data_IF_388330752911
#
_entry.id   IF_388330752911
#
_cell.length_a   1.000
_cell.length_b   1.000
_cell.length_c   1.000
_cell.angle_alpha   90.00
_cell.angle_beta   90.00
_cell.angle_gamma   90.00
#
_symmetry.space_group_name_H-M   'P 1'
#
loop_
_entity.id
_entity.type
_entity.pdbx_description
1 polymer ?
#
# COMPACT_ATOMS: atom_id res chain seq x y z
N UNK A 1 -48.00 -2.46 -48.63
CA UNK A 1 -46.85 -2.24 -48.02
C UNK A 1 -46.37 -2.88 -46.58
N UNK A 2 -45.54 -3.55 -46.62
CA UNK A 2 -45.01 -4.50 -45.71
C UNK A 2 -45.05 -4.34 -44.19
N UNK A 3 -44.99 -5.31 -43.63
CA UNK A 3 -44.20 -6.89 -43.24
C UNK A 3 -44.78 -7.72 -42.54
N UNK A 4 -44.44 -9.15 -42.58
CA UNK A 4 -45.23 -10.24 -42.06
C UNK A 4 -44.05 -10.59 -40.69
N UNK A 5 -44.41 -11.09 -39.97
CA UNK A 5 -43.83 -11.47 -39.25
C UNK A 5 -44.56 -13.28 -38.58
N UNK A 6 -43.59 -14.02 -39.20
CA UNK A 6 -44.32 -15.37 -39.45
C UNK A 6 -44.06 -16.19 -37.93
N UNK A 7 -45.33 -16.83 -37.43
CA UNK A 7 -44.89 -17.47 -36.40
C UNK A 7 -44.52 -19.11 -36.35
N UNK A 8 -43.51 -19.16 -35.23
CA UNK A 8 -42.69 -20.30 -35.21
C UNK A 8 -43.87 -21.49 -35.34
N UNK A 9 -43.61 -22.33 -35.75
CA UNK A 9 -44.06 -23.76 -36.39
C UNK A 9 -44.26 -23.86 -37.64
N UNK A 10 -42.89 -24.88 -37.89
CA UNK A 10 -42.57 -25.52 -38.45
C UNK A 10 -40.73 -25.72 -39.39
N UNK A 11 -39.95 -26.08 -38.58
CA UNK A 11 -38.69 -26.93 -38.88
C UNK A 11 -38.53 -28.08 -38.48
N UNK A 12 -38.25 -29.19 -39.61
CA UNK A 12 -38.12 -30.58 -39.47
C UNK A 12 -36.94 -31.34 -38.84
N UNK A 13 -36.91 -30.81 -37.84
CA UNK A 13 -35.29 -31.73 -36.49
C UNK A 13 -35.39 -31.02 -35.32
N UNK A 14 -35.55 -32.65 -34.74
CA UNK A 14 -36.11 -32.94 -33.51
C UNK A 14 -33.82 -32.90 -32.97
N UNK A 15 -34.18 -32.17 -32.27
CA UNK A 15 -32.54 -32.14 -31.33
C UNK A 15 -32.72 -33.59 -30.30
N UNK A 16 -32.68 -34.62 -30.62
CA UNK A 16 -32.64 -35.37 -29.11
C UNK A 16 -31.51 -35.34 -27.97
N UNK A 17 -31.53 -36.07 -27.16
CA UNK A 17 -30.30 -35.19 -25.77
C UNK A 17 -29.38 -35.24 -25.99
N UNK A 18 -29.28 -33.90 -25.50
CA UNK A 18 -27.81 -33.54 -25.89
C UNK A 18 -26.87 -34.03 -24.62
N UNK A 19 -26.33 -34.93 -24.90
CA UNK A 19 -25.05 -35.48 -24.57
C UNK A 19 -23.58 -35.24 -24.61
N UNK A 20 -23.01 -34.50 -23.26
CA UNK A 20 -22.05 -34.25 -23.21
C UNK A 20 -20.82 -34.86 -24.00
N UNK A 21 -20.09 -33.95 -25.10
CA UNK A 21 -19.05 -34.00 -25.82
C UNK A 21 -17.51 -33.82 -24.54
N UNK A 22 -17.53 -35.18 -24.00
CA UNK A 22 -15.86 -35.18 -23.24
C UNK A 22 -14.86 -34.57 -23.89
N UNK A 23 -14.20 -33.75 -23.35
CA UNK A 23 -13.01 -32.39 -23.64
C UNK A 23 -12.08 -33.30 -24.34
N UNK A 24 -11.44 -33.33 -25.65
CA UNK A 24 -10.57 -33.88 -26.55
C UNK A 24 -8.83 -34.13 -26.05
N UNK A 25 -8.82 -33.40 -24.69
CA UNK A 25 -7.72 -32.93 -24.11
C UNK A 25 -6.92 -34.28 -23.53
N UNK A 26 -7.88 -35.21 -22.86
CA UNK A 26 -7.60 -36.35 -22.89
C UNK A 26 -7.81 -37.58 -23.58
N UNK A 27 -7.56 -37.04 -25.32
CA UNK A 27 -7.79 -38.21 -26.10
C UNK A 27 -6.58 -39.07 -26.36
N UNK A 28 -6.17 -39.99 -26.78
CA UNK A 28 -5.20 -40.48 -27.47
C UNK A 28 -4.51 -40.15 -28.56
N UNK A 29 -5.10 -39.29 -29.57
CA UNK A 29 -4.44 -38.46 -30.24
C UNK A 29 -3.69 -37.52 -29.78
N UNK A 30 -4.28 -36.84 -29.04
CA UNK A 30 -3.79 -35.03 -28.17
C UNK A 30 -2.53 -35.56 -27.50
N UNK A 31 -2.44 -36.98 -26.52
CA UNK A 31 -1.11 -37.64 -25.88
C UNK A 31 -0.63 -37.89 -26.65
N UNK A 32 -0.17 -38.46 -27.74
CA UNK A 32 0.93 -38.89 -28.50
C UNK A 32 1.66 -37.25 -29.40
N UNK A 33 0.39 -36.49 -29.56
CA UNK A 33 0.95 -35.35 -30.24
C UNK A 33 1.68 -34.90 -29.23
N UNK A 34 1.36 -34.43 -27.83
CA UNK A 34 2.54 -34.20 -26.58
C UNK A 34 3.08 -35.17 -26.83
N UNK A 35 3.44 -36.32 -26.27
CA UNK A 35 4.40 -37.21 -26.44
C UNK A 35 5.16 -37.47 -27.81
N UNK A 36 5.32 -36.91 -28.84
CA UNK A 36 5.81 -36.49 -29.99
C UNK A 36 6.68 -35.35 -30.29
N UNK A 37 5.73 -34.31 -29.80
CA UNK A 37 6.84 -32.79 -29.53
C UNK A 37 7.53 -32.67 -28.45
N UNK A 38 6.87 -33.27 -27.15
CA UNK A 38 8.01 -33.32 -26.03
C UNK A 38 9.36 -34.54 -26.31
N UNK A 39 9.55 -35.23 -27.41
CA UNK A 39 10.22 -36.27 -27.67
C UNK A 39 11.48 -35.61 -28.69
N UNK A 40 10.72 -34.76 -29.52
CA UNK A 40 11.55 -33.98 -30.54
C UNK A 40 12.23 -32.90 -30.27
N UNK A 41 11.85 -32.45 -29.16
CA UNK A 41 12.19 -31.22 -28.42
C UNK A 41 13.98 -31.57 -27.33
N UNK A 42 14.83 -31.76 -28.92
CA UNK A 42 16.30 -31.35 -27.54
C UNK A 42 16.76 -30.26 -27.10
N UNK A 43 17.51 -30.55 -25.74
CA UNK A 43 18.04 -28.98 -25.39
C UNK A 43 18.66 -28.24 -26.38
N UNK A 44 19.19 -28.36 -27.77
CA UNK A 44 19.38 -27.53 -28.53
C UNK A 44 18.38 -27.06 -29.24
N UNK A 45 17.24 -27.52 -29.57
CA UNK A 45 16.23 -26.65 -29.98
C UNK A 45 15.73 -25.87 -29.51
N UNK A 46 15.62 -25.51 -27.86
CA UNK A 46 14.86 -24.78 -26.83
C UNK A 46 16.34 -23.07 -26.43
N UNK A 47 17.19 -23.76 -26.39
CA UNK A 47 18.73 -22.91 -26.66
C UNK A 47 18.42 -21.94 -28.07
N UNK A 48 18.36 -22.63 -29.58
CA UNK A 48 18.60 -21.78 -30.35
C UNK A 48 17.32 -21.08 -30.71
N UNK A 49 16.18 -21.47 -29.92
CA UNK A 49 14.92 -20.67 -30.38
C UNK A 49 14.99 -19.66 -29.56
N UNK A 50 15.57 -19.25 -28.24
CA UNK A 50 15.72 -18.44 -27.49
C UNK A 50 16.89 -17.51 -27.84
N UNK A 51 17.25 -17.69 -28.34
CA UNK A 51 18.92 -16.87 -28.95
C UNK A 51 18.42 -16.17 -30.65
N UNK A 52 17.57 -17.01 -31.15
CA UNK A 52 16.59 -16.47 -32.61
C UNK A 52 15.65 -15.72 -32.22
N UNK A 53 14.95 -15.71 -30.55
CA UNK A 53 13.92 -13.98 -30.48
C UNK A 53 14.70 -13.12 -29.85
N UNK A 54 15.74 -13.31 -29.31
CA UNK A 54 16.74 -12.50 -28.35
C UNK A 54 17.65 -11.18 -29.83
N UNK A 55 17.78 -11.90 -31.03
CA UNK A 55 18.81 -11.78 -31.94
C UNK A 55 18.23 -10.17 -32.69
N UNK A 56 16.87 -9.76 -32.89
CA UNK A 56 16.51 -8.56 -33.44
C UNK A 56 16.35 -7.42 -31.83
N UNK A 57 16.95 -7.31 -30.68
CA UNK A 57 16.79 -6.52 -29.76
C UNK A 57 18.55 -6.77 -29.13
N UNK A 58 19.25 -7.11 -30.03
CA UNK A 58 20.47 -6.66 -29.37
C UNK A 58 21.38 -5.72 -30.62
N UNK A 59 20.80 -5.26 -31.41
CA UNK A 59 20.82 -4.16 -32.60
C UNK A 59 20.15 -2.94 -32.02
N UNK A 60 19.42 -3.26 -30.63
CA UNK A 60 18.23 -1.83 -30.61
C UNK A 60 18.56 -0.98 -29.42
N UNK A 61 19.94 -1.45 -28.71
CA UNK A 61 20.77 -0.63 -27.59
C UNK A 61 21.75 0.19 -28.68
N UNK A 62 21.13 0.86 -29.12
CA UNK A 62 21.23 2.62 -29.56
C UNK A 62 21.94 2.82 -28.63
N UNK A 63 22.69 3.71 -28.16
CA UNK A 63 23.53 4.03 -27.71
C UNK A 63 22.19 5.61 -26.61
N UNK A 64 21.41 4.94 -25.66
CA UNK A 64 21.81 5.39 -25.04
C UNK A 64 23.00 5.71 -24.36
N UNK A 65 23.84 7.16 -24.59
CA UNK A 65 23.95 7.97 -23.49
C UNK A 65 23.78 7.77 -22.35
N UNK A 66 23.32 6.95 -21.38
CA UNK A 66 23.71 7.96 -19.67
C UNK A 66 24.82 9.10 -19.81
N UNK A 67 23.96 10.13 -20.16
CA UNK A 67 24.66 11.35 -20.14
C UNK A 67 23.87 11.22 -18.55
N UNK A 68 23.94 10.73 -17.82
CA UNK A 68 23.91 10.55 -16.16
C UNK A 68 24.34 12.07 -15.86
N UNK A 69 23.77 13.39 -16.23
CA UNK A 69 24.09 14.42 -15.51
C UNK A 69 24.80 14.42 -14.50
N UNK A 70 26.06 14.83 -14.36
CA UNK A 70 27.39 14.65 -13.19
C UNK A 70 26.46 14.92 -12.02
N UNK A 71 25.92 13.93 -11.10
CA UNK A 71 25.58 14.10 -9.97
C UNK A 71 26.42 14.56 -9.21
N UNK A 72 25.88 16.04 -9.29
CA UNK A 72 27.02 17.36 -8.57
C UNK A 72 26.97 16.60 -6.94
N UNK A 73 28.27 15.82 -6.16
CA UNK A 73 28.11 15.37 -5.23
C UNK A 73 27.90 16.56 -4.28
N UNK A 74 26.69 15.79 -3.62
CA UNK A 74 25.88 17.09 -3.28
C UNK A 74 26.60 17.55 -2.19
N UNK A 75 27.21 18.52 -2.12
CA UNK A 75 27.57 19.12 -0.88
C UNK A 75 26.73 18.90 0.44
N UNK A 76 28.12 18.52 1.79
CA UNK A 76 27.75 17.98 2.70
C UNK A 76 27.08 19.25 3.36
N UNK A 77 25.83 18.98 4.47
CA UNK A 77 25.06 20.47 5.21
C UNK A 77 25.80 20.17 6.17
N UNK A 78 25.92 21.68 7.00
CA UNK A 78 26.52 21.83 8.16
C UNK A 78 25.69 22.81 8.82
N UNK A 79 24.90 22.06 9.98
CA UNK A 79 24.65 23.16 10.75
C UNK A 79 25.06 23.17 12.01
N UNK A 80 25.48 24.95 12.41
CA UNK A 80 26.34 25.27 13.36
C UNK A 80 25.12 26.12 13.89
N UNK A 81 26.02 26.72 14.97
CA UNK A 81 25.36 27.44 16.79
C UNK A 81 23.86 27.41 16.97
N UNK A 82 23.83 25.96 17.14
CA UNK A 82 22.72 24.99 17.55
C UNK A 82 22.81 24.60 19.06
N UNK A 83 21.16 24.56 19.40
CA UNK A 83 21.20 24.05 20.76
C UNK A 83 20.73 22.44 20.85
N UNK A 84 21.03 21.26 20.63
CA UNK A 84 20.92 20.07 20.42
C UNK A 84 20.38 19.03 21.19
N UNK A 85 18.87 18.81 20.58
CA UNK A 85 18.18 18.37 21.70
C UNK A 85 18.06 16.45 20.71
N UNK A 86 18.72 15.77 20.94
CA UNK A 86 18.68 14.25 20.60
C UNK A 86 17.86 13.49 20.64
N UNK A 87 16.88 13.90 21.49
CA UNK A 87 15.57 12.80 22.06
C UNK A 87 16.51 11.33 22.95
N UNK A 88 17.73 11.24 23.31
CA UNK A 88 17.94 9.91 23.70
C UNK A 88 17.63 10.30 25.62
N UNK A 89 16.74 11.45 26.13
CA UNK A 89 16.62 11.55 27.26
C UNK A 89 18.22 12.33 27.79
N UNK A 90 18.89 12.60 27.18
CA UNK A 90 20.39 13.40 27.52
C UNK A 90 19.94 14.65 27.66
N UNK A 91 20.39 15.34 28.50
CA UNK A 91 20.37 17.14 28.42
C UNK A 91 20.54 17.57 27.23
N UNK A 92 20.19 18.85 26.85
CA UNK A 92 20.61 19.69 25.79
C UNK A 92 22.14 20.36 25.46
N UNK A 93 22.66 19.92 24.40
CA UNK A 93 24.00 20.22 24.20
C UNK A 93 24.30 20.96 23.26
N UNK A 94 24.94 21.80 23.87
CA UNK A 94 25.92 23.52 23.63
C UNK A 94 26.99 23.14 22.34
N UNK A 95 27.78 23.76 21.77
CA UNK A 95 29.32 23.35 21.58
C UNK A 95 29.08 22.30 20.69
N UNK A 96 28.44 22.06 19.38
CA UNK A 96 28.17 21.09 19.00
C UNK A 96 27.81 21.81 17.56
N UNK A 97 28.01 20.86 16.38
CA UNK A 97 27.66 21.10 15.53
C UNK A 97 26.92 19.49 14.32
N UNK A 98 25.93 19.48 13.28
CA UNK A 98 25.46 18.33 13.11
C UNK A 98 25.89 18.48 11.23
N UNK A 99 26.73 17.54 11.11
CA UNK A 99 26.96 17.27 9.46
C UNK A 99 25.73 16.68 8.83
N UNK A 100 25.73 16.28 7.83
CA UNK A 100 24.29 15.90 6.88
C UNK A 100 24.89 15.59 5.92
N UNK A 101 25.26 14.19 5.08
CA UNK A 101 26.07 13.93 3.88
C UNK A 101 24.62 13.19 3.33
N UNK A 102 24.51 13.88 2.10
CA UNK A 102 22.81 12.92 1.90
C UNK A 102 21.79 12.69 2.51
N UNK A 103 20.94 11.81 2.95
CA UNK A 103 20.45 11.16 3.44
C UNK A 103 20.60 11.15 4.93
N UNK A 104 21.74 11.11 5.74
CA UNK A 104 22.05 10.60 6.77
C UNK A 104 23.32 11.77 7.43
N UNK A 105 23.07 11.75 8.92
CA UNK A 105 23.55 12.29 9.85
C UNK A 105 24.82 11.69 9.60
N UNK A 106 26.08 12.48 9.28
CA UNK A 106 27.52 11.20 9.18
C UNK A 106 28.14 11.87 10.74
N UNK A 107 27.79 12.89 11.41
CA UNK A 107 28.89 13.19 12.60
C UNK A 107 28.13 14.26 12.91
N UNK A 108 28.94 14.58 14.27
CA UNK A 108 28.41 15.72 15.40
C UNK A 108 29.58 16.41 15.94
N UNK A 109 30.27 17.50 14.62
CA UNK A 109 31.88 17.90 15.07
C UNK A 109 31.91 18.80 16.10
N UNK A 110 32.44 19.16 16.79
CA UNK A 110 32.64 20.28 17.71
C UNK A 110 32.64 21.63 17.05
N UNK A 111 32.38 22.50 17.83
CA UNK A 111 32.07 23.50 17.51
C UNK A 111 33.15 24.67 16.99
N UNK A 112 34.46 24.19 17.48
CA UNK A 112 35.63 24.56 17.23
C UNK A 112 36.27 24.14 15.09
N UNK A 113 35.44 22.48 15.11
CA UNK A 113 35.85 21.70 13.95
C UNK A 113 35.17 23.06 12.58
N UNK A 114 36.00 22.85 11.52
CA UNK A 114 35.67 23.38 10.18
C UNK A 114 35.82 22.15 9.22
N UNK A 115 34.56 21.97 8.88
CA UNK A 115 33.96 21.00 7.99
C UNK A 115 34.35 21.50 6.21
N UNK A 116 35.41 21.44 5.44
CA UNK A 116 35.26 21.97 4.28
C UNK A 116 34.60 21.50 3.01
N UNK A 117 34.58 22.73 2.28
CA UNK A 117 33.10 22.03 1.02
C UNK A 117 31.43 22.24 1.44
N UNK A 118 31.37 22.08 2.63
CA UNK A 118 30.20 21.82 3.33
C UNK A 118 29.49 23.15 3.02
N UNK A 119 28.10 23.34 2.56
CA UNK A 119 27.26 24.12 3.12
C UNK A 119 27.10 24.55 4.01
N UNK A 120 27.22 26.19 4.91
CA UNK A 120 27.05 26.14 5.90
C UNK A 120 25.86 26.70 6.34
N UNK A 121 24.72 26.01 7.71
CA UNK A 121 23.70 26.94 7.83
C UNK A 121 23.80 27.29 9.70
N UNK A 122 23.69 28.66 9.63
CA UNK A 122 24.04 28.95 11.08
C UNK A 122 22.46 28.79 11.49
N UNK A 123 22.18 28.02 12.84
CA UNK A 123 20.95 28.00 13.22
C UNK A 123 20.50 28.99 14.51
N UNK A 124 21.31 30.16 14.82
CA UNK A 124 21.48 31.07 15.27
C UNK A 124 20.64 30.83 16.74
N UNK A 125 21.40 29.71 17.23
CA UNK A 125 20.97 29.44 18.83
C UNK A 125 19.55 29.17 18.92
N UNK A 126 19.12 28.26 18.04
CA UNK A 126 17.60 27.87 17.72
C UNK A 126 17.89 26.20 18.19
N UNK A 127 16.90 25.62 19.02
CA UNK A 127 16.59 24.14 19.47
C UNK A 127 16.91 23.47 17.76
N UNK A 128 17.91 22.75 17.90
CA UNK A 128 17.95 22.05 16.47
C UNK A 128 17.37 20.49 17.29
N UNK A 129 16.35 19.59 16.45
CA UNK A 129 15.67 18.12 17.09
C UNK A 129 15.66 17.68 16.24
N UNK A 130 15.27 15.92 16.29
CA UNK A 130 14.90 15.21 15.01
C UNK A 130 13.56 15.31 15.00
N UNK A 131 13.38 15.19 13.61
CA UNK A 131 12.16 15.25 13.37
C UNK A 131 10.56 14.51 14.25
N UNK A 132 9.68 15.14 14.54
CA UNK A 132 8.81 14.34 14.77
C UNK A 132 8.17 12.72 13.76
N UNK A 133 7.48 12.26 14.88
CA UNK A 133 6.67 11.15 14.03
C UNK A 133 5.39 10.97 15.10
N UNK A 134 4.54 10.96 14.22
CA UNK A 134 3.24 10.51 14.98
C UNK A 134 3.02 9.01 14.70
N UNK A 135 2.14 8.17 15.49
CA UNK A 135 2.21 6.79 15.69
C UNK A 135 0.38 6.15 15.40
N UNK A 136 -0.11 7.72 15.09
CA UNK A 136 -1.42 7.20 15.02
C UNK A 136 -1.81 8.33 13.86
N UNK A 137 -1.95 8.51 12.64
CA UNK A 137 -2.62 9.34 11.98
C UNK A 137 -3.15 8.56 10.92
N UNK A 138 -4.19 9.50 10.84
CA UNK A 138 -5.66 8.84 9.15
C UNK A 138 -5.03 9.57 7.93
N UNK A 139 -3.66 9.04 7.60
CA UNK A 139 -3.28 9.57 6.12
C UNK A 139 -4.33 10.82 5.14
N UNK A 140 -5.46 9.39 4.87
CA UNK A 140 -6.55 9.97 3.95
C UNK A 140 -7.68 10.88 4.25
N UNK A 141 -7.50 10.67 5.70
CA UNK A 141 -8.92 11.33 6.46
C UNK A 141 -8.49 12.52 7.39
N UNK A 142 -7.27 12.87 7.54
CA UNK A 142 -7.49 13.35 8.70
C UNK A 142 -7.28 14.79 8.61
N UNK A 143 -7.63 15.53 7.27
CA UNK A 143 -8.20 16.83 6.85
C UNK A 143 -9.33 17.19 6.16
N UNK A 144 -10.34 15.66 6.27
CA UNK A 144 -11.65 15.79 5.64
C UNK A 144 -12.97 16.11 7.44
N UNK A 145 -13.89 16.01 7.03
CA UNK A 145 -15.04 15.22 7.43
C UNK A 145 -15.46 14.14 6.97
N UNK A 146 -16.05 13.00 8.23
CA UNK A 146 -16.27 11.89 7.73
C UNK A 146 -17.73 11.71 6.51
N UNK A 147 -18.40 12.15 6.37
CA UNK A 147 -19.20 12.86 5.78
C UNK A 147 -18.93 13.03 4.08
N UNK A 148 -17.66 13.76 4.28
CA UNK A 148 -16.84 13.84 3.10
C UNK A 148 -15.72 12.66 2.64
N UNK A 149 -15.70 11.80 3.56
CA UNK A 149 -14.59 11.08 3.36
C UNK A 149 -15.86 9.50 2.86
N UNK A 150 -17.35 9.65 2.95
CA UNK A 150 -17.63 8.46 2.51
C UNK A 150 -18.60 8.69 1.31
N UNK A 151 -18.41 10.09 0.73
CA UNK A 151 -19.53 10.65 -0.26
C UNK A 151 -18.37 11.26 -1.32
N UNK A 152 -17.65 11.51 -0.88
CA UNK A 152 -16.45 12.27 -2.28
C UNK A 152 -15.75 11.64 -3.31
N UNK A 153 -15.28 11.80 -4.05
CA UNK A 153 -14.57 10.61 -5.32
C UNK A 153 -13.02 10.67 -4.65
N UNK A 154 -12.83 9.66 -4.82
CA UNK A 154 -11.17 9.47 -4.60
C UNK A 154 -10.21 9.52 -4.97
N UNK A 155 -10.36 10.18 -5.95
CA UNK A 155 -9.43 11.89 -6.45
C UNK A 155 -9.05 13.24 -5.76
N UNK A 156 -10.65 13.42 -5.41
CA UNK A 156 -10.69 14.85 -4.23
C UNK A 156 -9.78 13.96 -2.88
N UNK A 157 -10.14 13.01 -2.26
CA UNK A 157 -9.34 12.47 -1.19
C UNK A 157 -8.00 13.04 -1.14
N UNK A 158 -7.37 12.03 -2.52
CA UNK A 158 -6.04 12.39 -2.38
C UNK A 158 -5.76 13.37 -2.28
N UNK A 159 -5.89 14.43 -3.21
CA UNK A 159 -5.50 15.91 -3.46
C UNK A 159 -6.00 17.01 -2.04
N UNK A 160 -6.66 16.27 -0.83
CA UNK A 160 -6.96 16.92 0.00
C UNK A 160 -6.02 16.41 1.07
N UNK A 161 -5.71 15.13 1.38
CA UNK A 161 -4.53 14.16 1.79
C UNK A 161 -3.22 14.73 1.38
N UNK A 162 -2.79 15.30 0.60
CA UNK A 162 -1.48 15.48 -0.45
C UNK A 162 -1.59 17.06 0.29
N UNK A 163 -2.43 17.54 0.29
CA UNK A 163 -2.14 19.00 0.97
C UNK A 163 -2.29 19.16 2.22
N UNK A 164 -2.56 18.11 3.01
CA UNK A 164 -2.65 17.57 4.68
C UNK A 164 -1.28 17.24 4.78
N UNK A 165 -0.46 16.23 3.75
CA UNK A 165 0.74 15.87 3.78
C UNK A 165 2.01 16.80 4.02
N UNK A 166 1.87 17.94 3.29
CA UNK A 166 2.49 18.67 3.01
C UNK A 166 2.42 19.60 4.65
N UNK A 167 1.39 19.96 4.80
CA UNK A 167 1.25 20.46 6.09
C UNK A 167 1.56 20.00 7.66
N UNK A 168 1.37 18.88 7.87
CA UNK A 168 1.72 18.12 8.68
C UNK A 168 3.31 17.80 8.54
N UNK A 169 4.41 18.25 7.14
CA UNK A 169 5.59 18.30 7.29
C UNK A 169 5.99 19.09 7.76
N UNK A 170 5.36 20.61 7.10
CA UNK A 170 5.81 21.96 8.58
C UNK A 170 5.28 22.33 9.33
N UNK A 171 4.72 20.96 10.12
CA UNK A 171 4.34 21.03 11.30
C UNK A 171 5.72 20.16 11.90
N UNK A 172 6.64 20.14 11.49
CA UNK A 172 7.52 19.21 11.98
C UNK A 172 7.58 17.82 12.20
N UNK A 173 6.93 17.03 11.56
CA UNK A 173 6.04 15.74 11.64
C UNK A 173 7.12 15.05 10.27
N UNK A 174 8.03 14.26 10.40
CA UNK A 174 8.77 13.83 9.15
C UNK A 174 8.71 12.41 8.80
N UNK A 175 7.91 12.10 9.84
CA UNK A 175 7.25 10.51 9.74
C UNK A 175 6.16 10.26 10.42
N UNK A 176 5.32 9.36 9.78
CA UNK A 176 4.10 9.14 10.12
C UNK A 176 3.17 7.09 10.53
N UNK A 177 3.01 7.11 11.26
CA UNK A 177 2.19 5.50 10.76
C UNK A 177 1.04 6.00 10.58
N UNK A 178 0.48 5.66 9.74
CA UNK A 178 -0.70 5.39 9.00
C UNK A 178 -1.58 4.63 9.46
N UNK A 179 -2.86 4.90 10.21
CA UNK A 179 -3.49 3.84 11.04
C UNK A 179 -5.20 3.46 10.38
N UNK A 180 -4.70 3.86 8.83
CA UNK A 180 -5.74 3.13 7.87
C UNK A 180 -5.89 3.78 6.76
N UNK A 181 -5.85 3.35 5.84
CA UNK A 181 -5.60 3.76 4.71
C UNK A 181 -6.93 4.58 3.68
N UNK A 182 -7.02 4.23 2.27
CA UNK A 182 -5.73 4.11 1.55
C UNK A 182 -4.43 4.53 1.04
N UNK A 183 -3.53 4.84 1.76
CA UNK A 183 -2.45 5.65 1.99
C UNK A 183 -1.08 5.43 0.91
N UNK A 184 -1.54 4.34 0.41
CA UNK A 184 -0.60 3.73 -0.52
C UNK A 184 0.08 4.43 -1.93
N UNK A 185 -1.10 5.35 -2.64
CA UNK A 185 -0.80 6.10 -3.84
C UNK A 185 -0.05 7.27 -3.34
N UNK A 186 -0.26 7.88 -2.30
CA UNK A 186 0.07 9.13 -1.88
C UNK A 186 1.30 8.89 -1.13
N UNK A 187 1.56 7.82 -0.40
CA UNK A 187 3.06 7.33 -0.39
C UNK A 187 4.19 6.99 -1.35
N UNK A 188 3.69 6.37 -2.25
CA UNK A 188 4.55 6.38 -3.60
C UNK A 188 4.69 8.09 -3.85
N UNK A 189 3.68 9.20 -4.27
CA UNK A 189 4.10 10.29 -4.78
C UNK A 189 4.74 11.09 -3.86
N UNK A 190 4.85 11.11 -2.49
CA UNK A 190 6.12 11.46 -1.29
C UNK A 190 7.06 10.71 -1.50
N UNK A 191 7.29 9.46 -1.68
CA UNK A 191 8.37 8.72 -2.01
C UNK A 191 9.21 8.79 -3.34
N UNK A 192 8.49 9.52 -4.58
CA UNK A 192 9.66 9.53 -6.16
C UNK A 192 9.46 11.20 -5.56
N UNK A 193 9.08 12.26 -4.91
CA UNK A 193 9.20 13.54 -4.78
C UNK A 193 7.95 14.26 -5.33
N UNK A 194 7.10 13.42 -5.93
CA UNK A 194 5.97 13.96 -6.39
C UNK A 194 5.50 15.34 -5.72
N UNK A 195 4.76 14.79 -4.01
CA UNK A 195 4.56 15.62 -3.30
C UNK A 195 5.10 15.84 -1.89
N UNK A 196 4.90 16.98 -1.83
CA UNK A 196 5.96 17.16 -0.16
C UNK A 196 5.27 16.27 1.16
N UNK A 197 5.99 15.58 1.69
CA UNK A 197 5.02 14.80 3.25
C UNK A 197 5.98 13.82 3.79
N UNK A 198 5.64 13.77 4.69
CA UNK A 198 6.37 12.49 5.74
C UNK A 198 6.45 11.28 5.27
N UNK A 199 7.22 10.57 5.81
CA UNK A 199 7.65 9.14 5.28
C UNK A 199 6.59 8.50 6.06
N UNK A 200 5.80 8.02 5.11
CA UNK A 200 4.37 7.29 5.44
C UNK A 200 4.67 6.05 5.52
N UNK A 201 4.40 5.32 6.60
CA UNK A 201 4.51 3.71 7.29
C UNK A 201 3.12 3.31 7.29
N UNK A 202 2.19 2.93 5.90
CA UNK A 202 0.75 2.48 5.29
C UNK A 202 0.30 1.17 6.56
N UNK A 203 -0.86 1.35 7.26
CA UNK A 203 -1.49 -0.05 7.34
C UNK A 203 -2.24 -0.81 6.32
N UNK A 204 -2.18 -0.07 5.25
CA UNK A 204 -3.62 -1.08 4.14
C UNK A 204 -4.80 -0.31 5.21
N UNK A 205 -5.86 -0.92 4.27
CA UNK A 205 -7.50 -1.00 4.79
C UNK A 205 -7.08 -1.47 6.08
N UNK A 206 -8.24 -1.03 7.08
CA UNK A 206 -8.53 -1.09 8.82
C UNK A 206 -9.13 -2.21 8.41
N UNK A 207 -8.93 -3.49 9.70
CA UNK A 207 -9.71 -4.92 9.47
C UNK A 207 -10.06 -4.66 10.07
N UNK A 208 -11.78 -4.73 10.17
CA UNK A 208 -12.94 -4.97 10.75
C UNK A 208 -13.52 -6.35 10.76
N UNK A 209 -14.23 -6.49 12.13
CA UNK A 209 -15.72 -7.30 11.94
C UNK A 209 -17.00 -6.82 11.14
N UNK A 210 -17.82 -7.40 10.93
CA UNK A 210 -18.80 -6.87 10.88
C UNK A 210 -19.57 -6.47 11.77
N UNK A 211 -20.20 -5.31 11.51
CA UNK A 211 -20.88 -4.44 12.56
C UNK A 211 -19.86 -3.63 13.55
N UNK A 212 -18.61 -3.95 13.53
CA UNK A 212 -17.62 -3.14 14.03
C UNK A 212 -17.44 -1.80 13.50
N UNK A 213 -16.01 -1.22 14.67
CA UNK A 213 -15.67 -0.21 14.45
C UNK A 213 -15.17 0.63 12.82
N UNK A 214 -14.91 -0.17 11.99
CA UNK A 214 -14.81 -0.12 10.95
C UNK A 214 -15.91 -0.87 9.54
N UNK A 215 -16.85 -0.82 9.97
CA UNK A 215 -18.04 -0.92 9.77
C UNK A 215 -19.14 -0.06 9.39
N UNK A 216 -18.89 0.62 7.84
CA UNK A 216 -19.92 1.85 7.51
C UNK A 216 -20.85 1.68 6.51
N UNK A 217 -21.25 0.48 6.56
CA UNK A 217 -22.38 0.17 5.69
C UNK A 217 -24.00 0.58 6.14
N UNK A 218 -24.62 0.84 5.76
CA UNK A 218 -26.11 1.42 6.36
C UNK A 218 -26.94 -0.39 6.36
N UNK A 219 -27.84 0.22 7.23
CA UNK A 219 -28.57 -0.96 7.69
C UNK A 219 -29.46 -1.38 6.70
N UNK A 220 -29.72 -1.01 5.70
CA UNK A 220 -30.39 -1.33 4.19
C UNK A 220 -29.46 -2.56 3.79
N UNK A 221 -28.38 -2.20 3.94
CA UNK A 221 -27.33 -2.96 3.22
C UNK A 221 -27.18 -4.89 3.97
N UNK A 222 -27.95 -5.05 5.06
CA UNK A 222 -27.92 -6.03 5.50
C UNK A 222 -29.61 -7.04 5.32
N UNK A 223 -29.41 -8.34 5.46
CA UNK A 223 -27.69 -9.12 5.05
C UNK A 223 -26.83 -8.85 3.98
N UNK A 224 -25.82 -8.90 4.08
CA UNK A 224 -24.55 -9.55 2.96
C UNK A 224 -24.89 -10.61 2.39
N UNK A 225 -25.15 -10.58 1.06
CA UNK A 225 -24.63 -12.02 1.08
C UNK A 225 -23.39 -12.34 0.38
N UNK A 226 -23.42 -13.51 0.11
CA UNK A 226 -21.81 -14.33 0.92
C UNK A 226 -20.99 -13.76 -0.49
N UNK A 227 -21.74 -13.35 -2.08
CA UNK A 227 -20.95 -13.26 -2.74
C UNK A 227 -21.52 -11.87 -3.16
N UNK A 228 -21.86 -10.61 -2.72
CA UNK A 228 -21.97 -9.41 -2.44
C UNK A 228 -21.15 -8.94 -3.01
N UNK A 229 -20.71 -7.74 -4.09
CA UNK A 229 -19.53 -6.44 -4.59
C UNK A 229 -19.09 -6.15 -3.12
N UNK A 230 -18.28 -6.13 -2.88
CA UNK A 230 -17.22 -5.12 -2.03
C UNK A 230 -18.44 -3.91 -1.59
N UNK A 231 -18.51 -3.12 -0.29
CA UNK A 231 -19.08 -2.18 0.02
C UNK A 231 -17.90 -0.86 -0.71
N UNK A 232 -18.50 0.67 -0.56
CA UNK A 232 -17.34 1.55 -1.41
C UNK A 232 -16.67 1.68 -0.33
N UNK A 233 -16.71 1.43 1.06
CA UNK A 233 -15.32 1.66 1.90
C UNK A 233 -14.49 0.30 1.69
N UNK A 234 -14.52 -0.65 1.26
CA UNK A 234 -13.85 -1.58 1.06
C UNK A 234 -13.06 -1.79 -0.54
N UNK A 235 -13.89 -0.91 -1.59
CA UNK A 235 -13.48 -1.28 -3.01
C UNK A 235 -12.18 0.29 -2.83
N UNK A 236 -12.68 1.51 -1.22
CA UNK A 236 -11.63 2.49 -1.49
C UNK A 236 -10.47 2.09 -1.06
N UNK A 237 -10.08 1.12 -0.23
CA UNK A 237 -9.48 0.36 0.93
C UNK A 237 -9.28 1.24 1.89
N UNK A 238 -10.34 1.56 2.49
CA UNK A 238 -10.43 2.49 4.26
C UNK A 238 -10.30 1.21 4.85
N UNK A 239 -11.28 0.45 4.74
CA UNK A 239 -11.51 -0.91 5.81
C UNK A 239 -12.02 -1.88 5.00
N UNK A 240 -11.62 -3.34 5.77
CA UNK A 240 -11.84 -4.44 4.78
C UNK A 240 -12.70 -5.09 6.22
N UNK A 241 -13.71 -5.81 6.06
CA UNK A 241 -14.40 -6.37 6.47
C UNK A 241 -14.00 -8.02 6.48
N UNK A 242 -14.23 -8.12 7.39
CA UNK A 242 -13.96 -10.00 7.69
C UNK A 242 -14.30 -10.34 9.30
N UNK A 243 -14.77 -11.82 8.85
CA UNK A 243 -15.33 -12.42 10.09
C UNK A 243 -14.88 -13.76 9.89
N UNK A 244 -14.38 -14.22 11.37
CA UNK A 244 -13.65 -15.73 11.36
C UNK A 244 -12.24 -15.78 10.75
N UNK A 245 -11.43 -16.43 11.49
CA UNK A 245 -10.20 -16.59 11.22
C UNK A 245 -9.19 -16.48 9.70
N UNK A 246 -10.10 -17.67 9.29
CA UNK A 246 -9.95 -17.45 7.38
C UNK A 246 -9.89 -16.14 6.62
N UNK A 247 -10.84 -15.52 7.19
CA UNK A 247 -11.41 -14.22 6.47
C UNK A 247 -9.87 -13.29 7.25
N UNK A 248 -10.14 -12.92 8.35
CA UNK A 248 -9.02 -11.89 9.09
C UNK A 248 -7.68 -12.36 8.14
N UNK A 249 -7.46 -13.84 8.38
CA UNK A 249 -5.72 -14.35 7.56
C UNK A 249 -5.86 -13.94 6.20
N UNK A 250 -7.12 -13.80 5.67
CA UNK A 250 -6.88 -13.23 4.03
C UNK A 250 -6.52 -11.62 4.04
N UNK A 251 -7.75 -11.37 4.94
CA UNK A 251 -7.68 -9.59 4.45
C UNK A 251 -5.98 -8.96 4.79
N UNK A 252 -5.44 -9.56 6.15
CA UNK A 252 -3.95 -9.01 6.63
C UNK A 252 -3.09 -9.76 5.16
N UNK A 253 -2.99 -10.50 4.30
CA UNK A 253 -1.92 -11.06 3.76
C UNK A 253 -2.42 -10.02 2.44
N UNK A 254 -3.33 -9.84 1.82
CA UNK A 254 -3.67 -9.02 1.38
C UNK A 254 -3.24 -7.35 1.11
N UNK A 255 -3.25 -7.21 2.73
CA UNK A 255 -2.78 -5.56 2.93
C UNK A 255 -1.03 -5.91 2.94
N UNK A 256 -0.69 -7.37 3.62
CA UNK A 256 1.06 -7.16 3.28
C UNK A 256 1.50 -7.30 2.47
N UNK A 257 0.67 -7.85 0.78
CA UNK A 257 1.31 -8.02 -0.44
C UNK A 257 0.93 -6.51 -1.12
N UNK A 258 0.04 -5.80 -0.52
CA UNK A 258 -0.09 -4.02 -0.77
C UNK A 258 1.41 -3.62 -0.32
N UNK A 259 1.78 -3.83 0.34
CA UNK A 259 3.15 -3.61 0.69
C UNK A 259 2.83 -2.72 2.04
N UNK A 260 1.84 -3.13 3.00
CA UNK A 260 1.60 -2.74 4.48
C UNK A 260 2.41 -2.67 5.49
N UNK A 261 3.01 -1.67 5.81
CA UNK A 261 4.00 -1.78 6.89
C UNK A 261 4.04 -2.30 8.43
N UNK A 262 2.76 -2.31 9.07
CA UNK A 262 2.09 -2.69 9.70
C UNK A 262 0.70 -3.25 9.54
N UNK A 263 -0.05 -4.05 10.72
CA UNK A 263 -1.36 -3.94 10.57
C UNK A 263 -2.46 -3.23 11.16
N UNK A 264 -3.44 -2.55 10.60
CA UNK A 264 -4.41 -2.24 11.48
C UNK A 264 -5.96 -3.08 12.16
N UNK A 265 -5.79 -3.30 13.27
CA UNK A 265 -7.29 -3.76 13.36
C UNK A 265 -7.83 -2.95 14.30
N UNK A 266 -9.25 -3.57 14.82
CA UNK A 266 -10.29 -3.12 15.68
C UNK A 266 -10.88 -3.94 16.16
N UNK A 267 -10.16 -3.65 17.56
CA UNK A 267 -10.64 -5.07 18.74
C UNK A 267 -11.45 -4.28 19.66
N UNK A 268 -12.10 -2.93 19.68
CA UNK A 268 -12.92 -2.30 20.28
C UNK A 268 -13.80 -1.50 19.46
N UNK A 269 -14.92 -0.94 19.83
CA UNK A 269 -15.79 -0.15 19.87
C UNK A 269 -15.49 1.00 19.49
N UNK A 270 -16.46 1.91 18.54
CA UNK A 270 -15.10 3.24 18.23
C UNK A 270 -15.86 4.87 19.14
N UNK A 271 -15.87 5.75 18.44
CA UNK A 271 -16.61 7.09 18.85
C UNK A 271 -16.60 7.57 17.26
N UNK A 272 -16.49 7.24 16.36
CA UNK A 272 -17.16 7.49 14.70
C UNK A 272 -17.73 6.94 14.39
N UNK A 273 -17.99 5.37 14.58
CA UNK A 273 -18.79 4.39 13.75
C UNK A 273 -20.51 4.99 14.53
N UNK A 274 -21.26 4.37 13.76
CA UNK A 274 -22.57 4.81 13.95
C UNK A 274 -23.32 3.33 14.90
N UNK A 275 -22.38 2.21 14.88
CA UNK A 275 -23.63 1.12 15.16
C UNK A 275 -23.01 0.34 16.59
N UNK A 276 -21.47 0.18 16.91
CA UNK A 276 -20.82 -0.35 18.04
C UNK A 276 -21.02 0.65 19.06
N UNK A 277 -21.59 0.12 20.06
CA UNK A 277 -21.01 0.74 21.48
C UNK A 277 -19.40 0.79 21.82
N UNK A 278 -18.99 2.28 22.68
CA UNK A 278 -17.40 1.95 22.87
C UNK A 278 -17.21 0.55 24.23
N UNK A 279 -17.74 0.05 24.69
CA UNK A 279 -17.35 -1.28 25.42
C UNK A 279 -17.64 -1.99 25.10
N UNK A 280 -17.97 -2.06 23.78
CA UNK A 280 -17.77 -3.25 22.87
C UNK A 280 -16.78 -4.22 22.71
N UNK A 281 -16.08 -5.72 22.38
CA UNK A 281 -14.92 -6.08 22.16
C UNK A 281 -15.56 -6.62 21.19
N UNK A 282 -14.65 -6.06 20.06
CA UNK A 282 -14.43 -6.69 18.86
C UNK A 282 -13.71 -7.44 18.69
N UNK A 283 -14.00 -8.53 17.74
CA UNK A 283 -12.95 -9.44 17.29
C UNK A 283 -13.05 -10.41 18.47
N UNK A 284 -13.55 -11.71 18.08
CA UNK A 284 -12.53 -13.00 19.22
C UNK A 284 -11.04 -13.13 19.23
N UNK A 285 -10.71 -13.83 20.24
CA UNK A 285 -9.14 -13.52 20.54
C UNK A 285 -8.85 -14.84 19.34
N UNK A 286 -9.15 -15.70 18.68
CA UNK A 286 -8.97 -16.45 17.72
C UNK A 286 -8.62 -15.47 16.44
N UNK A 287 -9.45 -14.79 16.39
CA UNK A 287 -9.50 -13.73 14.77
C UNK A 287 -8.47 -12.98 15.14
N UNK A 288 -8.02 -12.00 16.36
CA UNK A 288 -7.03 -11.38 16.69
C UNK A 288 -6.09 -11.64 16.39
N UNK A 289 -5.79 -13.61 16.61
CA UNK A 289 -4.53 -14.62 17.05
C UNK A 289 -3.96 -14.45 15.33
N UNK A 290 -5.40 -14.98 14.94
CA UNK A 290 -5.13 -15.30 12.96
C UNK A 290 -3.99 -13.57 12.08
N UNK A 291 -4.92 -12.80 12.70
CA UNK A 291 -4.39 -11.37 12.18
C UNK A 291 -2.61 -11.32 12.58
N UNK A 292 -2.68 -11.51 14.20
CA UNK A 292 -0.98 -11.07 14.88
C UNK A 292 -0.11 -12.57 14.28
N UNK A 293 -0.34 -13.58 13.69
CA UNK A 293 0.63 -14.79 13.32
C UNK A 293 0.23 -14.31 12.06
N UNK A 294 -0.15 -13.83 11.50
CA UNK A 294 -0.26 -13.78 10.04
C UNK A 294 0.93 -12.54 9.45
N UNK A 295 1.14 -10.92 10.37
CA UNK A 295 1.38 -10.26 10.54
C UNK A 295 3.19 -10.62 11.29
N UNK A 296 3.22 -11.36 11.62
CA UNK A 296 4.53 -11.95 12.19
C UNK A 296 5.18 -12.71 11.63
N UNK A 297 4.42 -13.41 10.96
CA UNK A 297 5.32 -14.28 9.52
C UNK A 297 5.97 -13.37 8.42
N UNK A 298 5.32 -12.32 8.59
CA UNK A 298 5.56 -11.32 7.44
C UNK A 298 6.86 -10.14 8.18
N UNK A 299 7.40 -10.56 9.70
CA UNK A 299 8.15 -9.79 10.24
C UNK A 299 7.73 -8.71 10.57
N UNK A 300 6.52 -8.17 10.79
CA UNK A 300 6.11 -6.83 11.39
C UNK A 300 4.61 -7.61 12.54
N UNK A 301 4.24 -6.53 13.08
CA UNK A 301 3.06 -6.18 14.23
C UNK A 301 1.78 -5.56 14.21
N UNK A 302 0.78 -6.02 14.95
CA UNK A 302 -0.45 -5.68 14.62
C UNK A 302 -0.59 -4.15 15.46
N UNK A 303 -1.18 -3.25 15.28
CA UNK A 303 -1.71 -2.24 16.13
C UNK A 303 -3.36 -2.62 15.81
N UNK A 304 -3.83 -2.21 17.15
CA UNK A 304 -5.22 -2.20 17.97
C UNK A 304 -5.63 -1.11 18.11
N UNK A 305 -6.97 -0.96 17.07
CA UNK A 305 -7.89 -0.32 17.95
C UNK A 305 -8.84 -0.96 19.41
N UNK A 306 -8.92 -0.65 20.79
CA UNK A 306 -9.45 -0.70 21.85
C UNK A 306 -10.61 0.32 21.93
#
# INVERSE_FOLDING_TARGET
MGQAIAHANDLPWSLGPIRARACSCGSVVCQLLHQRVMSDMSRRMFMGGVAATMAPFVGLQAAESDAALPKNAERPTLLTNLRLFDGTGKPVRDGVQVLVQGKLISALPSAAEKVEGAQVIDCQGKLVMPGLIDTHWHTMLAAIAQTTAMTADLGYLYLAAAQEAQRTLLRGFTSVRDAGGPAFALKRAIDEGMVAGPRIYPSGAMISQTSGHGDFRLRGDIPRAANAPLSAVEQAGVAMIADGEAEVLRRVREQLMLGASQIKMLAGGGVASLYDPLDSMQFSERELRSGVEAAADWNTYVMAHV
#
